data_IF_218180576118
#
_entry.id   IF_218180576118
#
_cell.length_a   1.000
_cell.length_b   1.000
_cell.length_c   1.000
_cell.angle_alpha   90.00
_cell.angle_beta   90.00
_cell.angle_gamma   90.00
#
_symmetry.space_group_name_H-M   'P 1'
#
loop_
_entity.id
_entity.type
_entity.pdbx_description
1 polymer ?
#
# COMPACT_ATOMS: atom_id res chain seq x y z
N UNK A 1 -2.28 -6.01 -31.69
CA UNK A 1 -2.27 -6.89 -31.45
C UNK A 1 -3.56 -6.87 -30.39
N UNK A 2 -4.76 -7.43 -30.72
CA UNK A 2 -5.57 -7.05 -29.43
C UNK A 2 -5.40 -8.00 -28.28
N UNK A 3 -5.12 -7.55 -27.02
CA UNK A 3 -4.87 -7.66 -26.02
C UNK A 3 -6.12 -9.29 -25.78
N UNK A 4 -5.51 -10.09 -25.52
CA UNK A 4 -6.58 -11.02 -25.77
C UNK A 4 -7.17 -10.90 -23.75
N UNK A 5 -8.21 -10.56 -24.08
CA UNK A 5 -9.34 -10.64 -22.59
C UNK A 5 -9.07 -11.95 -21.86
N UNK A 6 -8.04 -11.95 -20.83
CA UNK A 6 -7.98 -12.90 -19.93
C UNK A 6 -9.76 -13.46 -19.14
N UNK A 7 -9.84 -14.72 -19.97
CA UNK A 7 -11.10 -15.25 -19.30
C UNK A 7 -12.08 -14.91 -18.06
N UNK A 8 -11.24 -14.35 -17.02
CA UNK A 8 -11.42 -14.46 -15.09
C UNK A 8 -11.44 -12.94 -15.23
N UNK A 9 -11.14 -12.25 -15.77
CA UNK A 9 -11.28 -10.87 -16.06
C UNK A 9 -13.00 -10.47 -16.29
N UNK A 10 -14.05 -10.22 -15.54
CA UNK A 10 -14.77 -10.23 -16.10
C UNK A 10 -15.66 -8.93 -16.52
N UNK A 11 -14.62 -7.78 -16.05
CA UNK A 11 -15.17 -6.25 -15.60
C UNK A 11 -14.07 -5.88 -16.65
N UNK A 12 -14.31 -4.29 -16.47
CA UNK A 12 -13.08 -3.43 -17.61
C UNK A 12 -12.28 -3.03 -16.62
N UNK A 13 -11.14 -2.71 -16.60
CA UNK A 13 -10.55 -2.23 -15.94
C UNK A 13 -10.67 -0.74 -15.47
N UNK A 14 -10.98 -0.25 -14.50
CA UNK A 14 -10.95 0.90 -13.91
C UNK A 14 -9.78 1.67 -14.36
N UNK A 15 -9.81 3.10 -14.84
CA UNK A 15 -9.28 3.89 -15.39
C UNK A 15 -8.03 4.53 -14.79
N UNK A 16 -7.53 3.93 -13.18
CA UNK A 16 -6.68 3.76 -12.77
C UNK A 16 -6.02 2.93 -12.66
N UNK A 17 -6.08 1.75 -12.91
CA UNK A 17 -5.32 0.30 -13.47
C UNK A 17 -4.15 0.52 -13.92
N UNK A 18 -3.35 -0.24 -13.50
CA UNK A 18 -1.96 -0.26 -14.21
C UNK A 18 -1.52 -1.95 -13.88
N UNK A 19 -2.29 -2.75 -13.28
CA UNK A 19 -2.01 -3.81 -13.27
C UNK A 19 -1.71 -4.42 -14.46
N UNK A 20 -0.06 -5.69 -14.85
CA UNK A 20 -0.29 -6.96 -15.45
C UNK A 20 -1.05 -7.93 -15.65
N UNK A 21 -2.63 -8.20 -15.83
CA UNK A 21 -3.22 -9.32 -15.21
C UNK A 21 -2.36 -10.28 -16.27
N UNK A 22 -1.71 -10.34 -17.06
CA UNK A 22 -1.57 -11.61 -17.67
C UNK A 22 -0.43 -12.48 -16.83
N UNK A 23 0.08 -12.05 -15.13
CA UNK A 23 0.74 -12.45 -14.12
C UNK A 23 -0.21 -13.11 -13.26
N UNK A 24 -1.33 -12.61 -13.04
CA UNK A 24 -1.85 -12.59 -12.26
C UNK A 24 -2.92 -14.04 -12.23
N UNK A 25 -1.79 -14.90 -12.45
CA UNK A 25 -2.68 -16.67 -12.50
C UNK A 25 -4.05 -16.97 -11.49
N UNK A 26 -3.07 -17.04 -10.02
CA UNK A 26 -3.90 -17.87 -9.05
C UNK A 26 -5.29 -16.80 -8.52
N UNK A 27 -6.39 -16.81 -8.43
CA UNK A 27 -7.84 -16.44 -7.39
C UNK A 27 -7.78 -15.46 -6.64
N UNK A 28 -6.23 -15.42 -5.87
CA UNK A 28 -6.33 -14.55 -4.68
C UNK A 28 -5.28 -13.58 -4.84
N UNK A 29 -4.80 -13.39 -6.54
CA UNK A 29 -3.63 -12.43 -6.70
C UNK A 29 -4.38 -11.18 -7.52
N UNK A 30 -5.74 -11.63 -7.80
CA UNK A 30 -6.76 -10.92 -8.97
C UNK A 30 -7.10 -9.97 -8.58
N UNK A 31 -6.26 -8.73 -8.75
CA UNK A 31 -6.54 -7.16 -8.30
C UNK A 31 -5.90 -6.33 -9.56
N UNK A 32 -6.94 -5.38 -9.65
CA UNK A 32 -6.87 -4.40 -10.16
C UNK A 32 -5.64 -2.60 -8.97
N UNK A 33 -4.67 -2.83 -9.76
CA UNK A 33 -3.55 -1.81 -8.91
C UNK A 33 -3.11 -0.64 -9.56
N UNK A 34 -3.29 0.16 -8.64
CA UNK A 34 -2.56 1.71 -9.51
C UNK A 34 -1.31 1.29 -9.66
N UNK A 35 -0.46 2.53 -10.16
CA UNK A 35 1.24 2.96 -10.06
C UNK A 35 1.06 2.93 -8.46
N UNK A 36 2.75 2.30 -8.13
CA UNK A 36 3.40 1.96 -7.06
C UNK A 36 3.77 3.26 -6.59
N UNK A 37 4.17 3.81 -5.62
CA UNK A 37 4.32 5.00 -5.32
C UNK A 37 5.86 4.68 -4.55
N UNK A 38 6.92 3.99 -4.47
CA UNK A 38 7.95 4.33 -3.51
C UNK A 38 8.53 5.50 -2.85
N UNK A 39 8.32 5.15 -1.51
CA UNK A 39 8.60 6.11 -0.84
C UNK A 39 9.65 5.50 0.51
N UNK A 40 11.08 6.11 -0.03
CA UNK A 40 12.33 6.08 1.10
C UNK A 40 11.68 6.60 2.81
N UNK A 41 11.94 5.85 3.17
CA UNK A 41 11.21 6.49 4.87
C UNK A 41 12.92 5.64 5.77
N UNK A 42 12.49 6.53 6.76
CA UNK A 42 13.29 6.11 8.25
C UNK A 42 12.16 5.91 9.34
N UNK A 43 12.55 4.40 10.08
CA UNK A 43 11.55 3.65 11.10
C UNK A 43 12.21 3.48 12.25
N UNK A 44 11.66 3.61 13.10
CA UNK A 44 12.22 2.96 14.63
C UNK A 44 12.45 1.18 14.32
N UNK A 45 13.67 1.52 14.77
CA UNK A 45 14.47 0.01 14.80
C UNK A 45 13.39 -0.70 16.30
N UNK A 46 12.45 -1.81 15.53
CA UNK A 46 11.70 -2.48 16.88
C UNK A 46 13.24 -3.48 17.54
N UNK A 47 13.35 -2.44 18.76
CA UNK A 47 13.90 -3.19 19.95
C UNK A 47 13.38 -4.67 20.25
N UNK A 48 13.95 -5.73 20.25
CA UNK A 48 13.29 -7.21 20.50
C UNK A 48 13.53 -6.76 22.48
N UNK A 49 12.90 -7.76 23.37
CA UNK A 49 12.90 -7.61 24.93
C UNK A 49 14.73 -8.00 25.46
N UNK A 50 15.35 -8.40 24.79
CA UNK A 50 16.92 -8.59 25.29
C UNK A 50 17.48 -7.47 24.74
N UNK A 51 17.37 -6.42 24.32
CA UNK A 51 18.24 -5.05 23.68
C UNK A 51 17.85 -4.00 24.99
N UNK A 52 17.53 -4.49 25.96
CA UNK A 52 16.81 -3.01 26.68
C UNK A 52 18.21 -2.58 28.13
N UNK A 53 19.14 -3.20 27.04
CA UNK A 53 20.56 -2.38 28.45
C UNK A 53 21.24 -1.15 27.20
N UNK A 54 20.31 -0.60 26.31
CA UNK A 54 21.69 0.30 25.63
C UNK A 54 20.24 1.76 24.78
N UNK A 55 20.52 2.19 25.65
CA UNK A 55 20.48 4.13 25.27
C UNK A 55 18.49 4.75 25.11
N UNK A 56 18.51 5.80 25.44
CA UNK A 56 17.24 6.35 25.40
C UNK A 56 16.87 7.23 24.22
N UNK A 57 17.53 7.13 23.42
CA UNK A 57 17.61 6.67 22.02
C UNK A 57 16.73 6.30 20.75
N UNK A 58 16.02 6.21 20.45
CA UNK A 58 14.42 5.55 19.42
C UNK A 58 15.70 5.24 18.04
N UNK A 59 16.00 4.08 18.63
CA UNK A 59 17.51 3.35 17.23
C UNK A 59 16.46 3.92 16.24
N UNK A 60 16.74 3.95 14.65
CA UNK A 60 16.28 4.02 14.00
C UNK A 60 16.67 3.22 12.66
N UNK A 61 16.51 2.97 11.35
CA UNK A 61 16.89 1.95 10.45
C UNK A 61 15.97 2.51 9.15
N UNK A 62 16.89 2.54 8.16
CA UNK A 62 15.97 2.74 6.10
C UNK A 62 15.20 2.05 6.07
N UNK A 63 14.46 2.14 5.62
CA UNK A 63 12.99 1.23 4.93
C UNK A 63 12.17 1.99 3.87
N UNK A 64 11.64 0.78 2.74
CA UNK A 64 11.40 1.63 1.81
C UNK A 64 9.21 0.83 1.96
N UNK A 65 8.81 2.22 1.75
CA UNK A 65 6.79 1.88 1.48
C UNK A 65 6.17 2.02 -0.36
N UNK A 66 5.97 1.29 -0.11
CA UNK A 66 4.89 1.31 -1.16
C UNK A 66 3.95 1.68 -1.02
N UNK A 67 3.51 3.29 -1.37
CA UNK A 67 1.74 3.43 -1.69
C UNK A 67 1.24 2.91 -2.70
N UNK A 68 0.16 2.52 -2.72
CA UNK A 68 -1.10 1.63 -4.04
C UNK A 68 -2.10 1.50 -3.58
N UNK A 69 -3.20 1.86 -4.86
CA UNK A 69 -4.42 1.61 -4.50
C UNK A 69 -4.49 -0.11 -5.19
N UNK A 70 -5.45 -0.63 -4.61
CA UNK A 70 -5.65 -2.32 -4.73
C UNK A 70 -7.46 -2.28 -4.86
N UNK A 71 -8.07 -3.15 -5.85
CA UNK A 71 -9.61 -3.27 -6.20
C UNK A 71 -9.38 -4.89 -6.40
N UNK A 72 -9.96 -6.04 -5.67
CA UNK A 72 -10.72 -6.95 -5.99
C UNK A 72 -10.63 -7.23 -7.47
N UNK A 73 -10.74 -8.36 -8.40
CA UNK A 73 -11.40 -8.26 -9.56
C UNK A 73 -12.64 -9.16 -9.35
N UNK A 74 -13.88 -8.53 -9.49
CA UNK A 74 -15.26 -8.80 -9.90
C UNK A 74 -16.43 -8.79 -8.32
N UNK A 75 -15.32 -7.91 -7.63
CA UNK A 75 -15.95 -7.13 -6.13
C UNK A 75 -16.06 -5.88 -6.56
N UNK A 76 -17.66 -5.69 -6.12
CA UNK A 76 -18.39 -3.90 -6.53
C UNK A 76 -18.06 -3.29 -5.89
N UNK A 77 -17.09 -2.29 -6.63
CA UNK A 77 -16.49 -0.96 -5.97
C UNK A 77 -15.36 -0.50 -4.86
N UNK A 78 -14.98 -1.22 -3.95
CA UNK A 78 -14.47 -0.76 -3.05
C UNK A 78 -12.87 -0.68 -3.42
N UNK A 79 -12.64 0.22 -3.26
CA UNK A 79 -11.10 0.13 -3.88
C UNK A 79 -10.40 0.74 -2.23
N UNK A 80 -9.47 -0.16 -1.70
CA UNK A 80 -8.12 0.27 -1.08
C UNK A 80 -7.25 0.92 -1.06
N UNK A 81 -6.53 1.28 -0.07
CA UNK A 81 -5.19 2.35 -0.05
C UNK A 81 -4.32 1.56 0.59
N UNK A 82 -3.37 0.79 0.25
CA UNK A 82 -2.26 -0.28 0.88
C UNK A 82 -1.01 1.28 1.10
N UNK A 83 -0.77 1.14 2.49
CA UNK A 83 1.11 1.57 2.67
C UNK A 83 1.87 0.69 3.02
N UNK A 84 2.35 -0.60 2.28
CA UNK A 84 2.87 -1.22 2.84
C UNK A 84 4.56 -1.46 2.99
N UNK A 85 5.60 -1.36 3.06
CA UNK A 85 6.83 -1.76 3.82
C UNK A 85 7.05 -3.23 4.37
N UNK A 86 8.47 -3.33 4.69
CA UNK A 86 9.08 -4.99 4.83
C UNK A 86 8.22 -5.37 6.39
N UNK A 87 7.70 -4.16 7.25
CA UNK A 87 7.69 -4.93 8.47
C UNK A 87 6.84 -4.66 9.14
N UNK A 88 5.23 -3.30 8.39
CA UNK A 88 4.55 -2.54 8.82
C UNK A 88 3.71 -2.17 7.52
N UNK A 89 2.39 -3.05 7.03
CA UNK A 89 1.62 -2.34 6.59
C UNK A 89 0.23 -1.36 6.96
N UNK A 90 -0.43 -0.74 6.43
CA UNK A 90 -1.71 -0.03 6.60
C UNK A 90 -2.51 -0.57 5.07
N UNK A 91 -3.75 -0.68 5.18
CA UNK A 91 -4.61 -1.18 4.50
C UNK A 91 -5.88 -0.59 5.14
N UNK A 92 -6.46 0.32 3.93
CA UNK A 92 -7.69 1.40 4.48
C UNK A 92 -8.07 1.32 3.69
N UNK A 93 -9.83 1.92 3.51
CA UNK A 93 -10.57 1.85 2.52
C UNK A 93 -10.02 3.74 2.05
N UNK A 94 -10.54 3.64 0.61
CA UNK A 94 -10.43 4.96 -0.02
C UNK A 94 -10.88 6.38 0.68
N UNK A 95 -12.03 6.01 1.30
CA UNK A 95 -12.69 7.31 2.17
C UNK A 95 -11.63 7.03 3.64
N UNK A 96 -11.42 6.74 4.22
CA UNK A 96 -10.24 6.36 5.13
C UNK A 96 -8.86 6.81 4.75
N UNK A 97 -8.48 6.49 3.88
CA UNK A 97 -7.15 7.16 3.11
C UNK A 97 -7.14 8.80 2.80
N UNK A 98 -8.33 9.26 2.42
CA UNK A 98 -8.56 10.54 2.43
C UNK A 98 -8.21 11.42 3.85
N UNK A 99 -9.36 10.78 4.86
CA UNK A 99 -9.57 11.16 6.10
C UNK A 99 -7.56 10.90 7.00
N UNK A 100 -7.00 9.78 6.42
CA UNK A 100 -5.55 9.91 7.24
C UNK A 100 -4.88 10.54 6.37
N UNK A 101 -4.71 11.23 5.24
CA UNK A 101 -4.25 12.22 4.51
C UNK A 101 -3.91 13.55 4.89
N UNK A 102 -5.36 13.80 5.40
CA UNK A 102 -6.16 14.99 5.94
C UNK A 102 -5.22 15.68 7.55
N UNK A 103 -4.64 14.13 8.37
CA UNK A 103 -4.57 14.20 9.59
C UNK A 103 -3.53 14.14 9.93
N UNK A 104 -2.55 13.53 8.97
CA UNK A 104 -1.23 13.36 8.24
C UNK A 104 -0.81 14.89 8.26
N UNK A 105 -1.26 15.95 7.14
CA UNK A 105 -1.42 17.30 6.93
C UNK A 105 -1.14 17.82 8.23
N UNK A 106 -2.26 17.84 8.84
CA UNK A 106 -2.41 18.99 9.78
C UNK A 106 -1.54 18.38 11.21
N UNK A 107 -0.74 17.19 11.22
CA UNK A 107 0.40 17.13 12.06
C UNK A 107 1.55 17.70 11.71
N UNK A 108 1.74 17.22 9.97
CA UNK A 108 3.09 18.13 9.70
C UNK A 108 3.40 19.40 9.44
N UNK A 109 2.49 19.85 9.42
CA UNK A 109 1.81 21.43 9.57
C UNK A 109 2.06 22.26 10.97
N UNK A 110 1.80 21.40 11.87
CA UNK A 110 1.92 21.65 13.65
C UNK A 110 3.22 21.68 14.16
N UNK A 111 3.87 20.21 13.43
CA UNK A 111 5.48 20.21 14.14
C UNK A 111 7.18 20.58 12.79
N UNK A 112 6.26 21.57 11.84
CA UNK A 112 7.18 22.08 11.26
C UNK A 112 7.51 23.54 11.45
#
# INVERSE_FOLDING_TARGET
MPRERLSWLTEPCPAWCRADHQDQSYPDDRFHQSRQILVPVVVPKRVTVEDVSASSDRAVEPDEMAVVALQPVGQISQAWVAVVGERQFIEVTLESAVRLHAALGEILDEVR
#
